data_IF_504055595521
#
_entry.id   IF_504055595521
#
_cell.length_a   1.000
_cell.length_b   1.000
_cell.length_c   1.000
_cell.angle_alpha   90.00
_cell.angle_beta   90.00
_cell.angle_gamma   90.00
#
_symmetry.space_group_name_H-M   'P 1'
#
loop_
_entity.id
_entity.type
_entity.pdbx_description
1 polymer ?
#
# COMPACT_ATOMS: atom_id res chain seq x y z
N UNK A 1 -0.45 20.59 18.19
CA UNK A 1 -0.89 19.89 17.85
C UNK A 1 0.12 18.51 17.36
N UNK A 2 0.14 17.49 18.03
CA UNK A 2 1.55 16.70 17.37
C UNK A 2 0.34 15.46 15.93
N UNK A 3 1.25 15.01 15.00
CA UNK A 3 0.68 14.63 13.96
C UNK A 3 0.11 13.40 14.24
N UNK A 4 0.37 12.57 15.61
CA UNK A 4 -0.23 11.23 15.96
C UNK A 4 -1.70 12.18 16.81
N UNK A 5 -1.87 12.85 17.30
CA UNK A 5 -2.77 13.72 18.15
C UNK A 5 -3.94 14.08 16.62
N UNK A 6 -2.93 14.61 15.78
CA UNK A 6 -4.45 14.87 14.83
C UNK A 6 -4.85 13.62 14.07
N UNK A 7 -4.18 12.68 13.66
CA UNK A 7 -4.43 11.23 12.94
C UNK A 7 -5.56 10.34 13.86
N UNK A 8 -4.88 10.57 15.28
CA UNK A 8 -6.33 9.99 16.08
C UNK A 8 -7.48 10.55 15.92
N UNK A 9 -7.45 11.95 16.30
CA UNK A 9 -8.97 12.77 16.65
C UNK A 9 -9.22 12.72 14.59
N UNK A 10 -8.70 12.85 13.48
CA UNK A 10 -9.59 11.98 12.47
C UNK A 10 -10.18 10.21 12.65
N UNK A 11 -9.00 9.71 12.84
CA UNK A 11 -9.85 8.08 13.29
C UNK A 11 -10.88 8.22 14.12
N UNK A 12 -11.18 8.80 15.06
CA UNK A 12 -11.96 8.95 15.77
C UNK A 12 -13.55 9.09 15.39
N UNK A 13 -13.42 10.36 14.58
CA UNK A 13 -14.27 10.59 13.69
C UNK A 13 -14.65 9.83 12.27
N UNK A 14 -13.52 9.03 12.28
CA UNK A 14 -13.98 7.54 11.32
C UNK A 14 -14.79 6.46 11.61
N UNK A 15 -14.62 6.31 13.40
CA UNK A 15 -15.40 5.45 14.00
C UNK A 15 -14.14 4.87 14.79
N UNK A 16 -12.90 4.53 14.61
CA UNK A 16 -11.88 3.83 14.92
C UNK A 16 -11.63 4.25 16.26
N UNK A 17 -11.30 3.16 16.86
CA UNK A 17 -10.60 3.28 18.45
C UNK A 17 -9.06 2.65 18.24
N UNK A 18 -8.27 3.45 18.31
CA UNK A 18 -7.21 3.18 18.72
C UNK A 18 -6.26 3.12 20.08
N UNK A 19 -5.32 2.34 20.52
CA UNK A 19 -4.69 1.85 21.66
C UNK A 19 -4.09 3.00 21.92
N UNK A 20 -4.27 3.85 23.21
CA UNK A 20 -3.52 5.03 23.50
C UNK A 20 -1.97 4.44 23.99
N UNK A 21 -1.48 3.63 24.15
CA UNK A 21 -0.13 2.86 24.30
C UNK A 21 0.89 2.58 23.15
N UNK A 22 0.09 3.18 21.63
CA UNK A 22 0.59 2.85 20.62
C UNK A 22 1.60 3.73 20.54
N UNK A 23 3.03 2.77 20.11
CA UNK A 23 4.15 3.48 19.61
C UNK A 23 4.44 4.85 18.82
N UNK A 24 4.64 5.49 18.68
CA UNK A 24 4.87 7.10 17.54
C UNK A 24 5.86 6.70 17.27
N UNK A 25 6.16 6.68 15.60
CA UNK A 25 7.33 6.62 15.06
C UNK A 25 8.47 7.23 15.06
N UNK A 26 9.40 6.97 15.34
CA UNK A 26 11.01 7.73 15.52
C UNK A 26 10.90 8.69 14.80
N UNK A 27 11.58 10.00 14.81
CA UNK A 27 11.67 11.65 14.56
C UNK A 27 12.84 11.30 12.83
N UNK A 28 13.72 10.23 12.86
CA UNK A 28 14.93 9.92 11.59
C UNK A 28 14.14 9.34 10.47
N UNK A 29 12.27 9.09 10.47
CA UNK A 29 12.42 8.55 9.31
C UNK A 29 12.45 9.62 7.85
N UNK A 30 13.06 8.80 6.77
CA UNK A 30 12.73 9.44 5.36
C UNK A 30 11.94 8.71 4.75
N UNK A 31 11.72 9.61 3.71
CA UNK A 31 11.04 9.06 2.57
C UNK A 31 11.96 8.38 1.10
N UNK A 32 11.79 7.22 0.56
CA UNK A 32 12.82 6.47 -0.21
C UNK A 32 12.93 7.57 -1.09
N UNK A 33 13.75 7.53 -2.00
CA UNK A 33 14.08 8.54 -3.08
C UNK A 33 13.06 7.66 -4.16
N UNK A 34 12.51 9.30 -5.13
CA UNK A 34 11.26 8.86 -5.85
C UNK A 34 11.54 7.83 -6.87
N UNK A 35 13.13 7.87 -7.37
CA UNK A 35 13.41 6.46 -8.26
C UNK A 35 13.20 4.95 -8.03
N UNK A 36 13.23 4.46 -6.41
CA UNK A 36 13.23 3.52 -6.06
C UNK A 36 11.78 3.18 -6.25
N UNK A 37 10.90 4.53 -5.66
CA UNK A 37 9.02 4.41 -5.33
C UNK A 37 8.66 4.17 -6.43
N UNK A 38 9.20 5.13 -7.80
CA UNK A 38 8.67 4.99 -9.27
C UNK A 38 9.21 3.43 -9.46
N UNK A 39 10.34 3.10 -9.63
CA UNK A 39 10.71 1.54 -10.12
C UNK A 39 9.74 0.44 -9.38
N UNK A 40 9.23 0.51 -7.86
CA UNK A 40 8.14 -0.48 -7.25
C UNK A 40 7.09 -0.21 -7.79
N UNK A 41 5.91 0.81 -8.03
CA UNK A 41 5.35 0.63 -8.73
C UNK A 41 5.17 0.34 -10.17
N UNK A 42 5.98 0.27 -11.01
CA UNK A 42 5.97 0.37 -12.40
C UNK A 42 6.37 -1.72 -12.15
N UNK A 43 7.05 -1.99 -11.44
CA UNK A 43 7.47 -3.34 -10.85
C UNK A 43 6.26 -4.20 -10.57
N UNK A 44 5.38 -3.06 -9.59
CA UNK A 44 3.69 -3.91 -9.24
C UNK A 44 2.53 -3.78 -10.52
N UNK A 45 3.09 -3.51 -11.31
CA UNK A 45 2.19 -2.32 -12.37
C UNK A 45 2.13 -3.80 -13.55
N UNK A 46 3.45 -3.95 -13.57
CA UNK A 46 4.17 -5.30 -14.80
C UNK A 46 3.52 -6.15 -14.20
N UNK A 47 3.87 -6.63 -13.09
CA UNK A 47 3.75 -8.05 -12.45
C UNK A 47 2.12 -8.64 -12.61
N UNK A 48 0.93 -7.28 -12.25
CA UNK A 48 -0.29 -7.32 -12.01
C UNK A 48 -0.61 -7.64 -13.44
N UNK A 49 -0.56 -6.39 -14.60
CA UNK A 49 -0.66 -6.84 -15.73
C UNK A 49 -0.29 -8.26 -16.42
N UNK A 50 1.09 -8.78 -16.45
CA UNK A 50 1.11 -10.24 -16.14
C UNK A 50 0.43 -11.04 -16.46
N UNK A 51 0.15 -11.05 -14.65
CA UNK A 51 -1.07 -12.26 -14.26
C UNK A 51 -2.42 -11.76 -15.17
N UNK A 52 -3.07 -10.76 -14.80
CA UNK A 52 -4.43 -10.73 -14.53
C UNK A 52 -5.01 -9.71 -16.06
N UNK A 53 -3.95 -9.10 -17.11
CA UNK A 53 -4.33 -8.64 -18.56
C UNK A 53 -4.03 -9.88 -19.84
N UNK A 54 -5.86 -9.56 -20.25
CA UNK A 54 -5.92 -10.39 -21.17
C UNK A 54 -5.09 -10.32 -22.61
N UNK A 55 -4.87 -9.22 -22.82
CA UNK A 55 -3.84 -8.74 -23.60
C UNK A 55 -2.71 -9.18 -23.50
N UNK A 56 -1.73 -9.98 -24.66
CA UNK A 56 -0.43 -9.61 -25.05
C UNK A 56 0.75 -8.64 -24.37
N UNK A 57 1.35 -8.84 -23.55
CA UNK A 57 2.26 -7.98 -23.06
C UNK A 57 4.27 -8.10 -23.55
N UNK A 58 4.48 -6.61 -23.96
CA UNK A 58 5.65 -7.07 -23.83
C UNK A 58 6.13 -7.18 -22.47
N UNK A 59 7.78 -8.21 -22.69
CA UNK A 59 8.57 -8.58 -21.46
C UNK A 59 9.26 -6.88 -20.96
N UNK A 60 9.19 -6.51 -19.85
CA UNK A 60 10.41 -5.61 -20.02
C UNK A 60 11.22 -5.99 -18.24
N UNK A 61 12.64 -5.68 -18.47
CA UNK A 61 13.59 -6.07 -17.70
C UNK A 61 13.09 -5.30 -16.23
N UNK A 62 12.33 -6.10 -15.25
CA UNK A 62 12.15 -5.27 -14.36
C UNK A 62 13.18 -6.04 -13.16
N UNK A 63 14.06 -6.81 -12.89
CA UNK A 63 14.47 -7.55 -12.00
C UNK A 63 15.33 -7.31 -10.73
N UNK A 64 15.30 -5.52 -11.48
CA UNK A 64 15.84 -4.93 -9.33
C UNK A 64 14.44 -4.58 -8.93
N UNK A 65 13.78 -4.31 -9.22
CA UNK A 65 12.32 -3.92 -8.44
C UNK A 65 11.64 -4.88 -8.24
N UNK A 66 11.71 -6.12 -8.88
CA UNK A 66 10.93 -7.44 -8.39
C UNK A 66 11.24 -8.15 -7.31
N UNK A 67 10.39 -8.39 -6.08
CA UNK A 67 10.84 -9.09 -5.26
C UNK A 67 12.01 -10.81 -5.68
N UNK A 68 12.28 -11.67 -4.78
CA UNK A 68 12.69 -12.88 -5.66
C UNK A 68 11.29 -13.45 -5.56
N UNK A 69 10.14 -13.72 -5.23
CA UNK A 69 9.05 -14.34 -5.07
C UNK A 69 8.30 -13.75 -6.71
N UNK A 70 8.11 -12.28 -6.62
CA UNK A 70 7.81 -11.68 -7.95
C UNK A 70 8.74 -12.28 -8.98
N UNK A 71 9.89 -11.93 -9.35
CA UNK A 71 10.63 -12.70 -10.21
C UNK A 71 10.65 -14.18 -10.73
N UNK A 72 10.24 -15.24 -9.39
CA UNK A 72 10.06 -16.38 -10.04
C UNK A 72 8.12 -16.59 -10.71
N UNK A 73 7.35 -15.39 -10.11
CA UNK A 73 5.97 -15.49 -10.81
C UNK A 73 6.43 -14.63 -12.53
N UNK A 74 6.67 -14.21 -12.33
CA UNK A 74 7.07 -13.27 -14.05
C UNK A 74 8.11 -13.91 -14.85
N UNK A 75 8.51 -14.95 -14.40
CA UNK A 75 9.61 -16.20 -15.25
C UNK A 75 8.88 -16.87 -15.53
N UNK A 76 7.38 -17.01 -14.79
CA UNK A 76 6.54 -18.31 -15.47
C UNK A 76 6.37 -18.36 -17.31
N UNK A 77 5.75 -19.16 -18.10
CA UNK A 77 4.44 -18.95 -18.68
C UNK A 77 3.43 -18.10 -17.99
N UNK A 78 2.60 -17.32 -19.02
CA UNK A 78 1.82 -16.33 -18.26
C UNK A 78 0.64 -17.17 -18.32
N UNK A 79 0.22 -18.37 -18.66
CA UNK A 79 -0.90 -18.64 -18.38
C UNK A 79 -0.72 -19.28 -17.49
N UNK A 80 0.66 -20.26 -16.84
CA UNK A 80 0.77 -20.59 -15.52
C UNK A 80 0.70 -19.49 -14.21
N UNK A 81 1.66 -18.54 -14.83
CA UNK A 81 1.52 -17.54 -13.93
C UNK A 81 -0.05 -16.82 -13.60
N UNK A 82 -1.00 -17.06 -14.69
CA UNK A 82 -2.87 -16.61 -14.52
C UNK A 82 -2.54 -17.58 -14.18
N UNK A 83 -2.96 -18.96 -13.80
CA UNK A 83 -3.96 -19.98 -13.71
C UNK A 83 -3.91 -19.84 -11.43
N UNK A 84 -2.57 -19.43 -11.73
CA UNK A 84 -1.53 -19.80 -10.14
C UNK A 84 -2.11 -17.92 -9.52
N UNK A 85 -1.96 -17.50 -9.78
CA UNK A 85 -1.94 -16.18 -8.97
C UNK A 85 -3.15 -15.06 -9.28
N UNK A 86 -4.25 -15.73 -10.20
CA UNK A 86 -5.09 -14.72 -10.71
C UNK A 86 -6.13 -14.25 -8.87
N UNK A 87 -6.45 -14.91 -8.23
CA UNK A 87 -6.81 -14.68 -7.10
C UNK A 87 -6.39 -13.51 -6.55
N UNK A 88 -4.87 -14.32 -6.14
CA UNK A 88 -4.13 -13.24 -4.79
C UNK A 88 -3.56 -11.72 -5.59
N UNK A 89 -3.41 -11.56 -6.56
CA UNK A 89 -2.69 -10.81 -7.54
C UNK A 89 -3.43 -9.36 -7.31
N UNK A 90 -4.49 -9.31 -7.32
CA UNK A 90 -5.41 -8.22 -7.47
C UNK A 90 -4.88 -7.16 -5.64
N UNK A 91 -4.38 -7.86 -4.98
CA UNK A 91 -3.90 -7.20 -3.42
C UNK A 91 -2.99 -5.93 -4.06
N UNK A 92 -1.92 -6.32 -4.99
CA UNK A 92 -0.98 -5.22 -5.35
C UNK A 92 -1.54 -4.09 -5.97
N UNK A 93 -2.78 -4.40 -6.20
CA UNK A 93 -3.42 -2.55 -6.35
C UNK A 93 -3.50 -1.81 -5.24
N UNK A 94 -3.80 -2.30 -4.24
CA UNK A 94 -3.71 -1.20 -2.63
C UNK A 94 -2.24 -1.17 -2.43
N UNK A 95 -1.67 -2.11 -2.50
CA UNK A 95 0.00 -1.33 -2.23
C UNK A 95 0.22 -0.39 -3.41
N UNK A 96 -0.15 -0.48 -5.07
CA UNK A 96 0.00 0.66 -5.72
C UNK A 96 -0.61 1.98 -5.62
N UNK A 97 -1.67 2.15 -5.18
CA UNK A 97 -2.37 3.37 -5.19
C UNK A 97 -1.69 4.52 -3.96
N UNK A 98 -1.23 3.83 -2.76
CA UNK A 98 0.15 5.07 -1.97
C UNK A 98 1.13 5.63 -2.31
N UNK A 99 1.68 4.14 -3.16
CA UNK A 99 3.17 4.87 -4.15
C UNK A 99 2.82 5.73 -5.25
N UNK A 100 1.45 5.93 -6.02
CA UNK A 100 1.41 6.44 -7.26
C UNK A 100 0.97 7.62 -6.15
N UNK A 101 0.51 7.98 -5.45
CA UNK A 101 0.00 9.24 -4.39
C UNK A 101 1.27 10.02 -4.13
N UNK A 102 1.83 8.94 -3.77
CA UNK A 102 3.86 9.90 -3.20
C UNK A 102 4.22 10.44 -4.42
N UNK A 103 4.04 9.70 -5.42
CA UNK A 103 4.61 10.18 -6.62
C UNK A 103 3.59 11.13 -7.84
N UNK A 104 2.26 11.62 -6.95
CA UNK A 104 1.65 12.54 -7.67
C UNK A 104 0.42 12.96 -8.18
N UNK A 105 -0.45 11.27 -7.71
CA UNK A 105 -1.75 10.52 -8.37
C UNK A 105 -2.31 11.42 -6.81
N UNK A 106 -4.05 11.40 -8.02
CA UNK A 106 -4.78 11.99 -6.50
C UNK A 106 -6.11 11.37 -6.89
N UNK A 107 -7.31 10.97 -5.77
CA UNK A 107 -6.74 10.82 -4.91
C UNK A 107 -5.99 10.38 -3.86
N UNK A 108 -5.31 10.65 -2.81
CA UNK A 108 -4.82 9.77 -1.75
C UNK A 108 -5.78 8.50 -1.76
N UNK A 109 -5.11 7.49 -0.80
CA UNK A 109 -5.96 6.19 -0.60
C UNK A 109 -6.71 6.67 0.77
N UNK A 110 -7.93 6.57 1.25
CA UNK A 110 -8.50 6.23 2.02
C UNK A 110 -8.13 5.34 3.08
N UNK A 111 -8.81 5.98 4.18
CA UNK A 111 -8.57 5.27 5.71
C UNK A 111 -9.77 4.16 5.36
N UNK A 112 -10.49 3.57 4.60
CA UNK A 112 -11.34 2.46 4.64
C UNK A 112 -10.95 1.12 4.79
N UNK A 113 -11.85 0.25 4.96
CA UNK A 113 -12.18 -1.44 4.60
C UNK A 113 -12.51 -1.83 3.27
N UNK A 114 -12.63 -0.56 2.22
CA UNK A 114 -12.81 -0.54 0.78
C UNK A 114 -12.33 -0.58 0.36
N UNK A 115 -12.39 -1.92 -0.81
CA UNK A 115 -11.36 -2.14 -1.84
C UNK A 115 -11.19 -0.88 -3.27
N UNK A 116 -10.02 -0.85 -3.63
CA UNK A 116 -9.71 0.32 -4.47
C UNK A 116 -10.70 0.33 -5.27
N UNK A 117 -11.17 1.43 -6.00
CA UNK A 117 -12.33 1.68 -7.03
C UNK A 117 -11.86 1.47 -8.88
N UNK A 118 -12.87 0.99 -9.09
CA UNK A 118 -12.40 0.35 -10.52
C UNK A 118 -12.03 1.45 -11.69
N UNK A 119 -12.24 2.76 -11.38
CA UNK A 119 -11.98 4.09 -12.08
C UNK A 119 -9.82 4.49 -11.18
N UNK A 120 -10.06 4.03 -10.32
CA UNK A 120 -8.70 4.19 -9.85
C UNK A 120 -7.76 3.44 -10.53
N UNK A 121 -8.57 2.00 -10.46
CA UNK A 121 -7.45 0.84 -11.09
C UNK A 121 -7.22 1.41 -12.16
N UNK A 122 -8.11 1.87 -13.16
CA UNK A 122 -8.17 1.88 -14.88
C UNK A 122 -6.82 3.18 -14.95
N UNK A 123 -7.32 3.92 -14.00
CA UNK A 123 -5.93 5.28 -13.83
C UNK A 123 -4.54 4.82 -13.11
N UNK A 124 -4.40 4.09 -12.41
CA UNK A 124 -2.85 3.63 -12.27
C UNK A 124 -2.54 2.57 -13.41
N UNK A 125 -3.24 1.72 -14.10
CA UNK A 125 -2.79 0.99 -14.76
C UNK A 125 -2.88 1.19 -16.07
N UNK A 126 -3.20 2.58 -16.66
CA UNK A 126 -3.25 2.75 -18.28
C UNK A 126 -3.14 4.39 -18.17
N UNK A 127 -2.92 5.22 -16.92
CA UNK A 127 -3.57 6.63 -17.32
C UNK A 127 -1.78 7.55 -16.98
N UNK A 128 -1.72 6.61 -15.40
CA UNK A 128 -0.80 7.64 -14.56
C UNK A 128 0.90 7.33 -15.10
N UNK A 129 1.83 7.89 -15.34
CA UNK A 129 3.02 8.23 -15.59
C UNK A 129 3.82 8.59 -14.08
N UNK A 130 4.04 7.41 -13.57
CA UNK A 130 4.92 7.45 -12.26
C UNK A 130 6.22 8.09 -12.67
N UNK A 131 6.32 9.75 -12.58
CA UNK A 131 7.92 10.59 -12.57
C UNK A 131 8.56 9.93 -11.67
N UNK A 132 9.77 9.71 -11.87
CA UNK A 132 10.81 9.79 -10.86
C UNK A 132 10.83 11.11 -9.84
N UNK A 133 10.01 11.26 -9.67
CA UNK A 133 10.12 12.76 -8.39
C UNK A 133 9.24 12.72 -7.36
N UNK A 134 9.23 13.10 -6.20
CA UNK A 134 8.31 13.54 -5.05
C UNK A 134 7.36 14.15 -5.30
N UNK A 135 6.23 13.71 -5.41
CA UNK A 135 5.21 15.03 -5.53
C UNK A 135 4.48 15.71 -3.98
N UNK A 136 5.01 14.68 -3.36
CA UNK A 136 4.31 15.07 -1.84
C UNK A 136 5.13 15.39 -0.89
N UNK A 137 5.03 16.68 -0.16
CA UNK A 137 6.17 16.13 0.58
C UNK A 137 6.38 15.21 1.77
N UNK A 138 7.40 15.06 2.33
CA UNK A 138 7.56 13.71 3.15
C UNK A 138 6.69 14.23 4.63
N UNK A 139 6.65 15.37 5.34
CA UNK A 139 5.47 14.87 6.06
C UNK A 139 4.05 14.78 5.61
N UNK A 140 3.92 15.00 4.47
CA UNK A 140 2.35 14.26 4.37
C UNK A 140 2.67 12.82 4.16
N UNK A 141 3.73 11.99 3.63
CA UNK A 141 3.78 10.63 3.50
C UNK A 141 4.13 10.09 4.58
N UNK A 142 4.77 11.03 5.87
CA UNK A 142 4.34 10.15 7.37
C UNK A 142 3.31 10.61 7.91
N UNK A 143 2.64 11.51 7.96
CA UNK A 143 1.40 11.54 8.51
C UNK A 143 -0.28 10.96 8.16
N UNK A 144 0.31 9.72 6.76
CA UNK A 144 -0.75 9.47 6.31
C UNK A 144 -0.20 7.87 6.44
N UNK A 145 1.19 7.39 6.26
CA UNK A 145 1.30 6.57 6.99
C UNK A 145 1.41 6.69 8.55
N UNK A 146 1.44 7.38 9.29
CA UNK A 146 0.77 7.04 10.34
C UNK A 146 -0.49 6.95 10.90
N UNK A 147 -1.33 7.83 9.95
CA UNK A 147 -2.34 7.38 10.03
C UNK A 147 -2.92 5.43 9.82
N UNK A 148 -2.34 5.17 8.88
CA UNK A 148 -2.68 4.00 8.37
C UNK A 148 -2.03 3.21 9.51
N UNK A 149 -0.89 3.26 9.87
CA UNK A 149 -0.54 2.01 11.48
C UNK A 149 -1.72 2.47 12.11
N UNK A 150 -2.12 3.54 12.64
CA UNK A 150 -3.28 3.40 13.96
C UNK A 150 -4.66 2.38 13.63
N UNK A 151 -4.81 3.21 11.89
CA UNK A 151 -5.73 1.97 11.50
C UNK A 151 -5.73 0.54 11.67
N UNK A 152 -4.19 0.40 10.80
CA UNK A 152 -4.34 -1.06 10.99
C UNK A 152 -3.83 -1.80 12.69
N UNK A 153 -3.89 -1.17 13.85
CA UNK A 153 -4.15 -1.39 15.02
C UNK A 153 -5.16 -1.53 15.17
N UNK A 154 -6.26 -1.12 14.72
CA UNK A 154 -7.49 -0.90 15.55
C UNK A 154 -8.09 -1.80 14.68
N UNK A 155 -7.92 -2.53 13.44
CA UNK A 155 -8.22 -3.32 12.91
C UNK A 155 -7.80 -4.86 13.33
N UNK A 156 -6.87 -5.07 13.68
CA UNK A 156 -6.19 -5.76 14.40
C UNK A 156 -6.73 -6.38 15.50
N UNK A 157 -7.08 -5.29 16.40
CA UNK A 157 -7.38 -5.61 17.45
C UNK A 157 -9.09 -6.16 17.25
N UNK A 158 -9.67 -5.45 15.90
CA UNK A 158 -11.12 -6.24 16.07
C UNK A 158 -11.02 -7.70 15.31
N UNK A 159 -9.96 -8.18 14.78
CA UNK A 159 -9.51 -9.23 14.56
C UNK A 159 -9.73 -10.03 15.27
N UNK A 160 -9.15 -9.68 16.64
CA UNK A 160 -9.40 -9.98 18.10
C UNK A 160 -10.22 -10.27 18.75
N UNK A 161 -11.82 -9.77 18.17
CA UNK A 161 -12.83 -9.44 19.17
C UNK A 161 -13.06 -7.88 19.67
N UNK A 162 -12.38 -7.33 19.63
CA UNK A 162 -12.45 -5.91 19.86
C UNK A 162 -13.79 -4.84 18.96
N UNK A 163 -14.37 -4.15 19.58
CA UNK A 163 -15.02 -3.06 18.98
C UNK A 163 -14.35 -2.03 18.60
N UNK A 164 -13.40 -2.21 17.69
CA UNK A 164 -12.54 -0.92 17.45
C UNK A 164 -12.22 -0.27 16.49
N UNK A 165 -13.19 -0.73 15.19
CA UNK A 165 -13.22 -0.37 13.81
C UNK A 165 -14.92 0.14 13.50
N UNK A 166 -15.10 0.76 12.58
CA UNK A 166 -16.56 1.60 12.25
C UNK A 166 -17.49 0.30 11.97
N UNK A 167 -18.85 0.61 12.69
CA UNK A 167 -19.98 0.04 11.96
C UNK A 167 -19.76 -0.64 10.39
N UNK A 168 -19.58 -1.61 10.71
CA UNK A 168 -19.78 -2.02 9.07
C UNK A 168 -18.74 -2.57 8.33
N UNK A 169 -17.70 -1.88 8.94
CA UNK A 169 -16.54 -2.52 8.80
C UNK A 169 -16.55 -3.92 8.64
N UNK A 170 -15.10 -4.95 7.85
CA UNK A 170 -15.54 -6.27 7.85
C UNK A 170 -13.93 -6.37 8.40
N UNK A 171 -13.80 -7.01 9.42
CA UNK A 171 -12.65 -6.87 10.20
C UNK A 171 -11.25 -7.74 9.52
N UNK A 172 -11.58 -8.89 9.06
CA UNK A 172 -10.88 -9.29 7.80
C UNK A 172 -10.54 -8.56 6.76
N UNK A 173 -11.44 -8.70 5.77
CA UNK A 173 -11.14 -7.80 4.31
C UNK A 173 -10.88 -6.49 4.78
N UNK A 174 -11.17 -5.78 5.33
CA UNK A 174 -11.02 -4.15 5.57
C UNK A 174 -9.75 -4.25 6.12
N UNK A 175 -9.36 -5.07 7.35
CA UNK A 175 -8.40 -4.83 8.01
C UNK A 175 -7.22 -5.25 6.91
N UNK A 176 -7.45 -6.73 5.89
CA UNK A 176 -6.40 -6.51 4.67
C UNK A 176 -5.92 -5.51 3.74
N UNK A 177 -6.77 -4.68 3.24
CA UNK A 177 -7.03 -3.71 2.22
C UNK A 177 -5.80 -2.64 3.35
N UNK A 178 -6.44 -2.23 4.59
CA UNK A 178 -5.06 -1.33 5.03
C UNK A 178 -4.18 -1.74 5.07
N UNK A 179 -4.18 -3.23 5.95
CA UNK A 179 -2.78 -3.74 5.54
C UNK A 179 -1.90 -3.40 4.32
N UNK A 180 -2.45 -3.28 3.29
CA UNK A 180 -1.46 -3.46 2.10
C UNK A 180 -1.02 -1.89 1.99
N UNK A 181 -2.28 -0.96 1.95
CA UNK A 181 -2.13 0.21 1.91
C UNK A 181 -0.83 0.69 2.65
N UNK A 182 -0.82 0.36 3.83
CA UNK A 182 0.51 0.59 4.99
C UNK A 182 1.55 -0.33 4.40
N UNK A 183 1.47 -1.17 4.15
CA UNK A 183 2.90 -1.97 3.35
C UNK A 183 3.59 -1.17 2.65
N UNK A 184 3.01 -0.46 1.24
CA UNK A 184 3.13 0.33 0.78
C UNK A 184 4.15 1.76 1.51
N UNK A 185 3.28 2.43 2.63
CA UNK A 185 3.75 3.19 3.06
C UNK A 185 4.68 3.11 3.69
N UNK A 186 4.42 2.28 4.87
CA UNK A 186 5.99 1.53 5.90
C UNK A 186 6.90 1.33 4.98
N UNK A 187 6.96 1.02 3.87
CA UNK A 187 8.11 0.58 2.62
C UNK A 187 8.50 1.89 2.34
N UNK A 188 7.66 2.89 1.96
CA UNK A 188 8.05 4.22 1.29
C UNK A 188 8.84 4.74 2.31
N UNK A 189 8.46 4.51 3.95
CA UNK A 189 9.14 5.45 5.27
C UNK A 189 10.75 5.05 5.55
N UNK A 190 10.52 3.62 5.12
CA UNK A 190 12.17 2.75 5.52
C UNK A 190 12.92 2.60 4.27
N UNK A 191 13.47 3.30 3.83
CA UNK A 191 14.67 3.68 3.30
C UNK A 191 15.78 2.43 3.00
N UNK A 192 15.88 1.57 4.12
CA UNK A 192 16.87 0.86 4.36
C UNK A 192 16.28 -0.49 4.36
N UNK A 193 14.89 -1.21 4.31
CA UNK A 193 13.97 -2.21 4.65
C UNK A 193 13.93 -2.24 3.54
N UNK A 194 14.24 -3.69 3.10
CA UNK A 194 13.36 -4.32 2.06
C UNK A 194 12.00 -4.35 1.77
N UNK A 195 11.55 -4.83 0.83
CA UNK A 195 9.98 -4.61 0.44
C UNK A 195 9.36 -6.28 1.05
N UNK A 196 9.84 -7.38 1.04
CA UNK A 196 9.51 -8.28 1.91
C UNK A 196 10.25 -8.46 3.42
N UNK A 197 10.76 -7.49 3.75
CA UNK A 197 11.08 -7.52 5.01
C UNK A 197 10.60 -6.31 5.74
N UNK A 198 9.52 -5.97 5.15
CA UNK A 198 8.72 -4.77 5.76
C UNK A 198 8.09 -4.79 7.23
N UNK A 199 8.64 -4.38 8.31
CA UNK A 199 7.99 -4.59 9.55
C UNK A 199 6.22 -4.05 9.72
N UNK A 200 5.60 -4.94 9.73
CA UNK A 200 3.58 -4.67 10.00
C UNK A 200 3.35 -4.73 11.30
N UNK A 201 4.07 -4.86 12.40
CA UNK A 201 3.50 -5.12 13.52
C UNK A 201 3.02 -3.87 13.76
N UNK A 202 1.97 -3.96 15.33
CA UNK A 202 1.17 -2.86 15.91
C UNK A 202 1.05 -3.37 17.16
#
# INVERSE_FOLDING_TARGET
MTRRQKNLAKLKKLGFKVAPSLPTARDAERVRPATEIAARFRALRELFLWVASEKPLKRTDLKRALTPEERRIHAMPRAKARSLHQSAIGWRLENMWPLAWILGFDPAPPVSGEMIPGEIIRALLWNFDAKAKLARDPSEVLDLEDLFYCAHNAGRSAQLGGKTVPKGFHPIAGTGVIHERRHALTWATSPRVKWDDTDLST
#
